data_IF_960372645369
#
_entry.id   IF_960372645369
#
_cell.length_a   1.000
_cell.length_b   1.000
_cell.length_c   1.000
_cell.angle_alpha   90.00
_cell.angle_beta   90.00
_cell.angle_gamma   90.00
#
_symmetry.space_group_name_H-M   'P 1'
#
loop_
_entity.id
_entity.type
_entity.pdbx_description
1 polymer ?
#
# COMPACT_ATOMS: atom_id res chain seq x y z
N UNK A 1 11.93 9.30 3.86
CA UNK A 1 13.01 9.10 4.16
C UNK A 1 13.67 7.93 3.16
N UNK A 2 12.62 7.25 3.03
CA UNK A 2 13.80 6.10 1.61
C UNK A 2 13.89 6.92 0.28
N UNK A 3 12.71 7.90 0.17
CA UNK A 3 12.82 8.47 -1.47
C UNK A 3 14.00 9.64 -1.07
N UNK A 4 14.13 10.21 0.01
CA UNK A 4 14.92 11.54 -0.02
C UNK A 4 16.84 11.00 -0.10
N UNK A 5 16.54 9.19 0.82
CA UNK A 5 18.13 8.52 0.75
C UNK A 5 18.36 8.70 -0.63
N UNK A 6 17.35 7.87 -1.60
CA UNK A 6 17.96 7.17 -2.74
C UNK A 6 17.83 8.66 -3.84
N UNK A 7 17.48 9.88 -3.13
CA UNK A 7 17.76 10.45 -4.13
C UNK A 7 19.25 11.82 -3.47
N UNK A 8 19.39 11.16 -2.66
CA UNK A 8 21.25 11.56 -2.16
C UNK A 8 22.34 10.51 -2.95
N UNK A 9 21.64 9.56 -3.48
CA UNK A 9 22.52 8.34 -3.85
C UNK A 9 22.92 8.67 -5.73
N UNK A 10 24.07 8.65 -5.58
CA UNK A 10 24.83 8.73 -7.12
C UNK A 10 24.39 7.48 -8.14
N UNK A 11 24.40 6.49 -7.57
CA UNK A 11 24.08 4.87 -8.47
C UNK A 11 23.04 4.96 -9.11
N UNK A 12 23.15 4.68 -10.48
CA UNK A 12 22.31 4.65 -11.53
C UNK A 12 21.52 4.06 -11.20
N UNK A 13 20.94 2.55 -10.46
CA UNK A 13 20.20 1.83 -9.81
C UNK A 13 19.25 2.72 -8.88
N UNK A 14 19.49 3.80 -8.14
CA UNK A 14 19.26 4.62 -7.08
C UNK A 14 17.91 5.64 -8.10
N UNK A 15 17.69 6.27 -9.46
CA UNK A 15 17.93 7.29 -10.09
C UNK A 15 16.85 6.03 -10.76
N UNK A 16 16.86 5.55 -11.65
CA UNK A 16 15.93 4.52 -12.10
C UNK A 16 15.13 3.64 -10.86
N UNK A 17 15.09 3.06 -9.40
CA UNK A 17 14.15 3.29 -8.46
C UNK A 17 13.55 4.37 -8.60
N UNK A 18 13.56 5.86 -8.04
CA UNK A 18 12.70 7.05 -7.95
C UNK A 18 12.07 6.98 -9.34
N UNK A 19 12.48 6.94 -10.10
CA UNK A 19 11.40 6.79 -11.89
C UNK A 19 10.28 5.79 -11.68
N UNK A 20 10.54 4.66 -10.81
CA UNK A 20 9.90 4.01 -10.73
C UNK A 20 8.62 3.85 -9.64
N UNK A 21 9.46 4.39 -8.36
CA UNK A 21 8.25 4.89 -7.34
C UNK A 21 7.72 6.20 -7.37
N UNK A 22 8.34 7.01 -8.38
CA UNK A 22 7.50 8.39 -8.89
C UNK A 22 5.91 8.08 -9.67
N UNK A 23 5.89 6.72 -9.55
CA UNK A 23 4.61 6.19 -10.37
C UNK A 23 3.45 5.78 -9.83
N UNK A 24 3.98 4.96 -8.50
CA UNK A 24 3.66 4.59 -7.90
C UNK A 24 2.82 4.89 -6.97
N UNK A 25 1.73 4.28 -6.69
CA UNK A 25 0.59 4.87 -5.52
C UNK A 25 1.47 5.19 -4.13
N UNK A 26 0.94 6.91 -3.87
CA UNK A 26 1.70 7.46 -2.75
C UNK A 26 1.16 6.97 -1.42
N UNK A 27 0.11 6.38 -1.69
CA UNK A 27 -0.92 5.99 -0.23
C UNK A 27 -0.07 4.08 -0.16
N UNK A 28 -0.47 3.60 -1.07
CA UNK A 28 0.20 2.47 -1.09
C UNK A 28 1.78 2.48 -1.20
N UNK A 29 2.57 3.08 -1.17
CA UNK A 29 4.00 3.38 -0.92
C UNK A 29 4.52 3.42 0.33
N UNK A 30 3.45 4.33 1.27
CA UNK A 30 3.75 4.19 2.81
C UNK A 30 3.33 2.97 3.38
N UNK A 31 2.00 2.13 3.03
CA UNK A 31 1.41 0.86 3.24
C UNK A 31 2.37 -0.13 3.37
N UNK A 32 3.47 -0.44 2.34
CA UNK A 32 3.83 -1.12 1.63
C UNK A 32 5.42 -1.10 3.18
N UNK A 33 5.90 0.38 3.18
CA UNK A 33 6.99 0.60 4.12
C UNK A 33 6.71 0.84 5.53
N UNK A 34 5.23 0.33 5.61
CA UNK A 34 4.92 -0.02 7.24
C UNK A 34 4.62 -1.19 7.23
N UNK A 35 4.48 -2.38 6.06
CA UNK A 35 4.30 -3.55 6.33
C UNK A 35 5.68 -4.08 6.45
N UNK A 36 6.64 -4.25 5.84
CA UNK A 36 8.18 -4.33 5.74
C UNK A 36 8.73 -3.96 6.96
N UNK A 37 8.37 -2.88 7.42
CA UNK A 37 8.69 -2.14 8.86
C UNK A 37 8.19 -3.52 10.16
N UNK A 38 6.73 -3.70 10.19
CA UNK A 38 6.40 -4.44 10.80
C UNK A 38 7.04 -5.85 10.67
N UNK A 39 7.20 -6.76 9.87
CA UNK A 39 7.39 -7.86 9.30
C UNK A 39 8.86 -8.46 9.64
N UNK A 40 9.78 -7.18 10.10
CA UNK A 40 11.27 -7.60 10.84
C UNK A 40 11.18 -8.17 12.13
N UNK A 41 9.62 -8.33 12.54
CA UNK A 41 9.80 -8.87 14.44
C UNK A 41 8.74 -9.78 14.08
N UNK A 42 7.85 -10.18 13.14
CA UNK A 42 6.85 -11.24 13.23
C UNK A 42 7.20 -12.69 13.02
N UNK A 43 6.14 -13.15 13.17
CA UNK A 43 6.81 -14.92 12.70
C UNK A 43 6.28 -14.88 11.40
N UNK A 44 6.32 -16.16 10.53
CA UNK A 44 5.46 -16.02 9.10
C UNK A 44 3.99 -16.01 9.36
N UNK A 45 3.53 -16.69 10.18
CA UNK A 45 1.91 -17.27 10.51
C UNK A 45 1.09 -15.53 10.30
N UNK A 46 1.95 -15.10 11.17
CA UNK A 46 1.66 -13.47 11.75
C UNK A 46 1.95 -12.43 10.70
N UNK A 47 2.52 -12.54 9.88
CA UNK A 47 2.79 -11.59 8.34
C UNK A 47 1.89 -12.14 7.68
N UNK A 48 1.76 -13.49 7.03
CA UNK A 48 0.81 -13.84 6.32
C UNK A 48 -0.95 -13.34 7.08
N UNK A 49 -1.27 -13.60 8.09
CA UNK A 49 -2.51 -13.11 8.64
C UNK A 49 -2.60 -11.33 8.64
N UNK A 50 -1.65 -10.81 8.58
CA UNK A 50 -1.25 -9.27 8.27
C UNK A 50 -1.69 -8.92 6.79
N UNK A 51 -0.78 -9.49 6.23
CA UNK A 51 -1.02 -9.28 4.62
C UNK A 51 -2.37 -9.61 3.99
N UNK A 52 -3.02 -10.86 4.54
CA UNK A 52 -4.40 -11.26 4.34
C UNK A 52 -5.54 -9.70 4.90
N UNK A 53 -4.95 -9.14 5.99
CA UNK A 53 -5.86 -8.20 5.76
C UNK A 53 -5.75 -6.76 5.30
N UNK A 54 -4.38 -6.83 5.05
CA UNK A 54 -3.96 -5.67 4.09
C UNK A 54 -4.77 -6.05 2.57
N UNK A 55 -4.73 -6.88 1.88
CA UNK A 55 -5.59 -7.43 0.39
C UNK A 55 -7.07 -7.18 0.65
N UNK A 56 -7.31 -7.21 1.82
CA UNK A 56 -8.91 -7.03 2.45
C UNK A 56 -8.93 -5.21 2.36
N UNK A 57 -8.22 -4.49 2.63
CA UNK A 57 -8.41 -3.04 2.81
C UNK A 57 -8.36 -2.31 1.24
N UNK A 58 -7.01 -3.10 0.87
CA UNK A 58 -7.00 -2.72 -0.49
C UNK A 58 -7.89 -2.87 -1.62
N UNK A 59 -9.35 -3.68 -1.31
CA UNK A 59 -10.26 -3.57 -1.72
C UNK A 59 -11.62 -3.14 -1.48
N UNK A 60 -11.40 -2.66 -0.02
CA UNK A 60 -12.28 -2.18 1.16
C UNK A 60 -11.71 -0.86 1.98
N UNK A 61 -11.17 -0.05 1.25
CA UNK A 61 -10.50 0.87 2.45
C UNK A 61 -11.61 2.00 3.22
N UNK A 62 -12.51 0.97 4.20
CA UNK A 62 -13.64 1.72 4.92
C UNK A 62 -13.39 2.62 5.40
N UNK A 63 -12.22 3.13 5.98
CA UNK A 63 -11.88 4.39 6.50
C UNK A 63 -11.55 5.11 6.05
N UNK A 64 -11.27 5.49 4.78
CA UNK A 64 -11.27 5.92 3.84
C UNK A 64 -12.28 6.80 2.92
N UNK A 65 -13.58 6.45 3.19
CA UNK A 65 -14.74 6.40 2.86
C UNK A 65 -14.91 6.93 1.36
N UNK A 66 -13.89 5.61 1.17
CA UNK A 66 -14.00 5.26 -0.65
C UNK A 66 -15.04 4.59 -0.86
N UNK A 67 -15.80 4.88 -2.63
CA UNK A 67 -16.63 3.47 -2.63
C UNK A 67 -15.40 2.46 -3.57
N UNK A 68 -15.99 1.17 -3.61
CA UNK A 68 -14.81 0.24 -4.35
C UNK A 68 -14.29 0.85 -5.48
N UNK A 69 -14.94 1.38 -6.63
CA UNK A 69 -14.20 1.33 -8.00
C UNK A 69 -13.42 2.86 -7.42
N UNK A 70 -12.97 3.81 -6.52
CA UNK A 70 -12.32 4.59 -5.98
C UNK A 70 -11.24 4.14 -5.27
N UNK A 71 -10.83 2.97 -5.30
CA UNK A 71 -9.65 2.33 -4.62
C UNK A 71 -8.38 2.73 -5.33
N UNK A 72 -7.27 2.92 -4.78
CA UNK A 72 -5.82 2.67 -5.20
C UNK A 72 -6.02 1.43 -6.04
N UNK A 73 -6.14 0.26 -5.88
CA UNK A 73 -6.16 -0.82 -6.36
C UNK A 73 -6.94 -0.82 -7.48
N UNK A 74 -8.39 -0.13 -7.74
CA UNK A 74 -9.14 0.08 -8.58
C UNK A 74 -8.71 0.76 -9.97
N UNK A 75 -8.25 1.56 -9.14
CA UNK A 75 -7.16 3.05 -10.06
C UNK A 75 -6.01 2.29 -10.77
N UNK A 76 -5.38 1.81 -10.04
CA UNK A 76 -4.36 0.77 -10.47
C UNK A 76 -4.70 -0.14 -12.06
N UNK A 77 -5.87 -1.11 -11.82
CA UNK A 77 -6.23 -1.91 -12.71
C UNK A 77 -6.83 -1.10 -13.66
N UNK A 78 -8.28 0.47 -13.48
CA UNK A 78 -8.52 0.70 -14.68
C UNK A 78 -7.43 1.39 -15.40
N UNK A 79 -6.05 1.95 -15.32
CA UNK A 79 -4.56 2.43 -15.51
C UNK A 79 -3.79 1.69 -16.69
N UNK A 80 -4.29 0.16 -16.05
CA UNK A 80 -2.59 -0.75 -16.75
C UNK A 80 -4.18 -2.19 -17.35
N UNK A 81 -5.20 -2.37 -17.17
CA UNK A 81 -5.78 -3.46 -17.56
C UNK A 81 -6.77 -2.77 -18.45
N UNK A 82 -8.02 -1.43 -17.70
CA UNK A 82 -9.01 -1.47 -19.05
C UNK A 82 -9.07 -0.23 -19.72
N UNK A 83 -8.48 0.87 -19.47
CA UNK A 83 -8.09 2.19 -20.19
C UNK A 83 -6.88 2.02 -21.04
N UNK A 84 -5.90 1.12 -20.29
CA UNK A 84 -4.63 0.99 -21.00
C UNK A 84 -3.83 2.28 -21.39
N UNK A 85 -4.20 3.57 -20.48
CA UNK A 85 -3.28 4.99 -20.54
C UNK A 85 -2.42 4.72 -19.94
N UNK A 86 -2.31 3.55 -18.88
CA UNK A 86 -0.72 4.10 -18.16
C UNK A 86 -0.63 4.88 -17.20
N UNK A 87 -1.83 5.87 -17.21
CA UNK A 87 -2.57 7.06 -16.25
C UNK A 87 -3.17 7.18 -14.88
N UNK A 88 -2.18 6.42 -14.09
CA UNK A 88 -3.17 6.67 -12.73
C UNK A 88 -3.11 7.70 -12.13
N UNK A 89 -4.24 7.74 -11.55
CA UNK A 89 -4.67 9.00 -10.66
C UNK A 89 -5.09 9.03 -8.89
N UNK A 90 -3.39 9.12 -8.76
CA UNK A 90 -3.79 8.30 -7.67
C UNK A 90 -3.93 9.44 -6.66
N UNK A 91 -4.43 9.08 -5.49
CA UNK A 91 -5.23 9.76 -4.41
C UNK A 91 -4.88 9.42 -2.85
N UNK A 92 -4.29 10.24 -1.87
CA UNK A 92 -3.90 11.24 -2.23
C UNK A 92 -2.77 11.23 -3.39
N UNK A 93 -2.28 12.12 -3.96
CA UNK A 93 -1.46 12.35 -5.47
C UNK A 93 0.11 12.33 -5.07
N UNK A 94 0.41 13.04 -3.77
CA UNK A 94 1.74 13.24 -3.55
C UNK A 94 1.69 12.01 -1.93
N UNK A 95 3.89 11.92 -1.95
CA UNK A 95 4.06 11.37 -0.67
C UNK A 95 3.41 12.19 0.66
N UNK A 96 3.96 13.24 0.00
CA UNK A 96 3.63 14.14 1.19
C UNK A 96 1.75 14.90 1.83
N UNK A 97 1.22 14.20 1.06
CA UNK A 97 -0.27 14.43 1.05
C UNK A 97 -0.70 13.36 2.26
N UNK A 98 -0.13 12.20 2.23
CA UNK A 98 -0.60 10.94 3.18
C UNK A 98 -0.14 11.00 4.38
N UNK A 99 -1.08 10.81 5.38
CA UNK A 99 -0.88 11.14 6.65
C UNK A 99 -0.92 9.48 7.62
N UNK A 100 -0.57 9.61 8.74
CA UNK A 100 -0.37 8.31 9.78
C UNK A 100 -2.24 7.57 9.64
N UNK A 101 -3.28 8.63 9.77
CA UNK A 101 -4.80 8.03 9.99
C UNK A 101 -4.95 7.45 8.66
N UNK A 102 -4.29 7.92 7.56
CA UNK A 102 -4.59 6.63 6.47
C UNK A 102 -4.10 5.73 5.96
N UNK A 103 -3.41 5.54 6.80
CA UNK A 103 -1.77 4.20 6.86
C UNK A 103 -2.28 3.05 8.14
N UNK A 104 -2.71 3.78 9.10
CA UNK A 104 -3.13 2.90 9.85
C UNK A 104 -3.65 1.73 10.39
N UNK A 105 -4.61 2.19 9.98
CA UNK A 105 -6.10 1.08 9.64
C UNK A 105 -5.83 -0.23 8.91
N UNK A 106 -4.72 0.07 7.41
CA UNK A 106 -4.85 -0.82 7.01
C UNK A 106 -4.23 -2.58 7.60
N UNK A 107 -3.28 -1.44 9.11
CA UNK A 107 -3.04 -2.98 9.82
C UNK A 107 -3.98 -3.57 10.88
N UNK A 108 -5.06 -2.59 11.25
CA UNK A 108 -5.92 -3.15 11.98
C UNK A 108 -6.83 -4.48 11.19
N UNK A 109 -6.65 -5.50 11.87
CA UNK A 109 -7.66 -6.95 11.31
C UNK A 109 -8.96 -5.91 11.23
N UNK A 110 -9.38 -7.09 9.85
CA UNK A 110 -10.86 -6.16 9.70
C UNK A 110 -11.80 -7.67 10.51
N UNK A 111 -11.40 -8.47 10.37
CA UNK A 111 -12.05 -9.88 11.38
C UNK A 111 -11.72 -9.80 12.77
N UNK A 112 -12.51 -10.43 13.46
CA UNK A 112 -12.12 -10.40 14.92
C UNK A 112 -11.62 -12.03 14.80
N UNK A 113 -10.56 -12.17 15.71
CA UNK A 113 -9.90 -13.74 15.85
C UNK A 113 -10.46 -14.62 15.76
N UNK A 114 -11.31 -14.68 16.21
CA UNK A 114 -12.38 -16.12 16.08
C UNK A 114 -12.79 -15.84 14.67
N UNK A 115 -13.29 -14.95 13.90
CA UNK A 115 -13.29 -15.43 12.48
C UNK A 115 -12.22 -15.24 11.39
N UNK A 116 -11.04 -15.10 12.10
CA UNK A 116 -10.06 -15.00 10.46
C UNK A 116 -9.99 -15.80 9.68
N UNK A 117 -9.67 -15.38 8.55
CA UNK A 117 -10.01 -16.92 7.33
C UNK A 117 -8.35 -17.61 7.69
N UNK A 118 -7.69 -16.93 8.37
CA UNK A 118 -6.10 -17.78 8.71
C UNK A 118 -5.95 -18.14 10.21
N UNK A 119 -6.85 -18.19 11.28
CA UNK A 119 -6.91 -18.55 12.11
C UNK A 119 -6.47 -19.60 12.16
N UNK A 120 -6.16 -20.72 11.73
CA UNK A 120 -5.72 -22.24 12.26
C UNK A 120 -4.42 -22.18 11.57
N UNK A 121 -3.69 -21.36 11.19
CA UNK A 121 -2.57 -21.43 10.96
C UNK A 121 -1.30 -21.21 12.12
#
# INVERSE_FOLDING_TARGET
EVVAALASEHHPWAKSTLEVLAKRSPLMLHVAFEQIRRARGMTLEDELRMERGLVRHCFHPHHLNRRAGQTETAEGIRALAVDKDHLPRWEPAALTAVTAEMVAPFFVSPWPSWAHPLREL
#
